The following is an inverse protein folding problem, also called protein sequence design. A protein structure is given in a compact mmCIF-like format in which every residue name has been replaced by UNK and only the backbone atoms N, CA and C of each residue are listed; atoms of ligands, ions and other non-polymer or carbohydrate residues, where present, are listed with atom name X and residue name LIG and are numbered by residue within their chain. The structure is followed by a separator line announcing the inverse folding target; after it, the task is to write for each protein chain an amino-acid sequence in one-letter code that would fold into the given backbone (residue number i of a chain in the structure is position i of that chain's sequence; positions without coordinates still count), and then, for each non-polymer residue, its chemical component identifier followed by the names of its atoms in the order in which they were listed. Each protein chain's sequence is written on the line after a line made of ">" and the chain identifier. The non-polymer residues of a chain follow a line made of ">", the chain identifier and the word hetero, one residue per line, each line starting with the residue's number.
data_IF_801402953136
#
_entry.id   IF_801402953136
#
_cell.length_a   1.000
_cell.length_b   1.000
_cell.length_c   1.000
_cell.angle_alpha   90.00
_cell.angle_beta   90.00
_cell.angle_gamma   90.00
#
_symmetry.space_group_name_H-M   'P 1'
#
loop_
_entity.id
_entity.type
_entity.pdbx_description
1 polymer ?
#
# COMPACT_ATOMS: atom_id res chain seq x y z
N UNK A 1 -10.62 -8.38 21.44
CA UNK A 1 -10.77 -7.17 20.69
C UNK A 1 -10.89 -6.86 19.81
N UNK A 2 -12.05 -6.53 19.58
CA UNK A 2 -11.76 -6.06 17.92
C UNK A 2 -10.92 -4.61 17.51
N UNK A 3 -9.90 -5.11 16.84
CA UNK A 3 -9.32 -3.23 16.66
C UNK A 3 -9.55 -2.64 15.76
N UNK A 4 -10.61 -1.94 16.12
CA UNK A 4 -10.83 -1.10 14.97
C UNK A 4 -9.94 -0.20 14.23
N UNK A 5 -9.78 -0.61 13.00
CA UNK A 5 -9.04 -0.20 12.02
C UNK A 5 -9.19 1.41 11.74
N UNK A 6 -8.66 2.55 12.33
CA UNK A 6 -9.44 3.76 11.88
C UNK A 6 -8.86 3.83 10.69
N UNK A 7 -9.12 4.03 9.52
CA UNK A 7 -8.53 4.54 8.32
C UNK A 7 -8.43 5.68 8.55
N UNK A 8 -7.56 6.42 8.42
CA UNK A 8 -7.19 8.36 8.19
C UNK A 8 -6.81 8.30 6.53
N UNK A 9 -7.63 9.58 6.65
CA UNK A 9 -7.55 10.35 5.38
C UNK A 9 -6.33 10.08 3.98
N UNK A 10 -5.41 10.13 4.97
CA UNK A 10 -4.12 9.50 4.26
C UNK A 10 -3.81 8.60 3.80
N UNK A 11 -4.64 7.44 4.74
CA UNK A 11 -4.44 6.17 3.84
C UNK A 11 -4.99 6.49 2.44
N UNK A 12 -5.77 6.67 2.38
CA UNK A 12 -6.26 6.39 1.21
C UNK A 12 -6.11 7.39 0.04
N UNK A 13 -5.61 8.83 0.27
CA UNK A 13 -4.45 9.73 -0.26
C UNK A 13 -3.33 8.93 -0.88
N UNK A 14 -2.82 8.23 -0.21
CA UNK A 14 -1.53 7.68 -0.40
C UNK A 14 -1.65 6.93 -1.23
N UNK A 15 -2.68 5.34 -1.29
CA UNK A 15 -3.59 4.41 -2.57
C UNK A 15 -3.65 5.18 -3.60
N UNK A 16 -4.32 6.47 -3.69
CA UNK A 16 -4.45 7.28 -4.79
C UNK A 16 -3.70 7.47 -5.36
N UNK A 17 -1.90 8.17 -4.80
CA UNK A 17 -0.79 8.55 -5.34
C UNK A 17 -0.53 7.22 -5.99
N UNK A 18 -0.22 6.20 -5.51
CA UNK A 18 0.34 5.12 -5.86
C UNK A 18 -0.66 4.00 -7.18
N UNK A 19 -1.75 4.26 -7.21
CA UNK A 19 -2.42 3.94 -8.09
C UNK A 19 -2.14 5.12 -9.62
N UNK A 20 -2.20 6.12 -9.21
CA UNK A 20 -1.90 7.21 -10.53
C UNK A 20 -0.51 7.07 -10.91
N UNK A 21 0.62 6.60 -10.11
CA UNK A 21 1.95 6.35 -10.21
C UNK A 21 1.75 4.73 -11.49
N UNK A 22 1.10 4.11 -10.93
CA UNK A 22 0.73 2.75 -11.83
C UNK A 22 0.38 3.50 -13.21
N UNK A 23 -0.84 4.14 -13.33
CA UNK A 23 -1.59 4.62 -14.59
C UNK A 23 -0.88 5.21 -15.35
N UNK A 24 -0.17 5.99 -14.93
CA UNK A 24 1.72 6.80 -15.55
C UNK A 24 2.33 5.89 -16.12
N UNK A 25 3.10 5.22 -15.48
CA UNK A 25 3.86 3.51 -15.90
C UNK A 25 3.32 3.54 -17.25
N UNK A 26 1.65 3.10 -17.23
CA UNK A 26 1.33 1.80 -17.93
C UNK A 26 1.28 2.83 -19.56
N UNK A 27 1.27 3.76 -19.19
CA UNK A 27 0.57 4.90 -20.22
C UNK A 27 2.35 5.50 -21.08
N UNK A 28 3.42 4.53 -20.26
CA UNK A 28 4.92 5.19 -20.80
C UNK A 28 5.34 6.77 -20.25
N UNK A 29 4.74 7.31 -19.56
CA UNK A 29 4.82 8.63 -18.88
C UNK A 29 5.49 8.71 -17.63
N UNK A 30 6.81 7.99 -17.53
CA UNK A 30 7.72 7.72 -16.79
C UNK A 30 8.32 8.85 -15.82
N UNK A 31 8.28 10.26 -16.73
CA UNK A 31 8.60 11.16 -16.04
C UNK A 31 7.64 12.28 -15.24
N UNK A 32 6.23 12.08 -15.70
CA UNK A 32 5.36 12.24 -14.30
C UNK A 32 5.02 11.40 -13.50
N UNK A 33 5.26 9.95 -13.58
CA UNK A 33 5.32 9.39 -12.03
C UNK A 33 6.34 9.70 -11.34
N UNK A 34 7.32 9.89 -12.01
CA UNK A 34 8.77 10.44 -11.36
C UNK A 34 8.38 11.57 -10.34
N UNK A 35 7.57 12.51 -10.97
CA UNK A 35 6.99 13.64 -10.31
C UNK A 35 6.25 13.74 -8.91
N UNK A 36 5.70 12.19 -9.18
CA UNK A 36 4.76 12.25 -8.26
C UNK A 36 5.41 11.66 -7.15
N UNK A 37 6.14 10.65 -7.59
CA UNK A 37 6.88 9.93 -6.11
C UNK A 37 7.68 10.78 -5.31
N UNK A 38 8.22 12.04 -6.02
CA UNK A 38 9.18 13.42 -5.59
C UNK A 38 8.06 13.91 -4.31
N UNK A 39 6.86 14.44 -5.11
CA UNK A 39 6.02 15.13 -4.43
C UNK A 39 5.66 14.02 -2.75
N UNK A 40 5.40 12.58 -2.87
CA UNK A 40 4.98 12.10 -2.27
C UNK A 40 6.29 12.00 -1.36
N UNK A 41 7.46 11.64 -1.46
CA UNK A 41 8.67 11.72 -0.82
C UNK A 41 8.86 12.92 0.36
N UNK A 42 8.96 13.97 -0.31
CA UNK A 42 9.05 15.49 -0.31
C UNK A 42 7.97 15.72 1.06
N UNK A 43 6.58 15.35 0.59
CA UNK A 43 5.82 15.41 1.93
C UNK A 43 6.13 14.49 3.01
N UNK A 44 6.32 13.44 2.98
CA UNK A 44 6.67 12.04 3.90
C UNK A 44 7.71 12.92 4.60
N UNK A 45 9.29 13.87 4.16
CA UNK A 45 10.31 14.08 4.77
C UNK A 45 9.88 15.39 5.23
N UNK A 46 9.01 16.33 5.20
CA UNK A 46 8.43 17.21 5.91
C UNK A 46 8.34 17.16 7.66
N UNK A 47 9.87 17.68 7.73
CA UNK A 47 9.58 18.05 9.71
C UNK A 47 8.19 18.85 9.93
N UNK A 48 7.53 17.91 10.73
CA UNK A 48 6.37 18.57 11.71
C UNK A 48 7.17 19.45 12.89
N UNK A 49 6.52 20.54 13.10
CA UNK A 49 6.38 21.56 14.42
C UNK A 49 7.23 21.17 15.64
N UNK A 50 6.87 19.55 15.70
CA UNK A 50 7.24 18.06 17.21
C UNK A 50 8.83 17.87 16.53
N UNK A 51 9.59 17.56 15.27
CA UNK A 51 10.52 16.96 15.15
C UNK A 51 11.38 17.44 13.99
N UNK A 52 12.68 16.87 13.91
CA UNK A 52 13.86 17.30 13.60
C UNK A 52 13.97 17.29 11.65
N UNK A 53 14.36 17.55 11.26
CA UNK A 53 14.67 17.21 9.99
C UNK A 53 15.18 15.81 9.69
N UNK A 54 17.03 15.55 10.63
CA UNK A 54 17.26 14.22 10.69
C UNK A 54 16.11 13.01 11.60
N UNK A 55 15.73 13.88 12.43
CA UNK A 55 14.74 12.53 13.23
C UNK A 55 13.77 12.22 12.17
N UNK A 56 12.91 13.09 11.63
CA UNK A 56 11.96 13.25 10.64
C UNK A 56 12.14 11.72 9.74
N UNK A 57 13.48 12.07 8.86
CA UNK A 57 14.04 11.57 7.92
C UNK A 57 14.26 9.64 8.95
N UNK A 58 15.24 9.41 9.95
CA UNK A 58 15.17 8.67 10.87
C UNK A 58 13.51 7.83 10.94
N UNK A 59 12.86 8.79 11.03
CA UNK A 59 11.11 8.24 11.63
C UNK A 59 10.64 7.86 10.40
N UNK A 60 11.13 8.10 9.53
CA UNK A 60 10.24 7.52 8.00
C UNK A 60 10.98 6.63 7.39
N UNK A 61 12.44 6.44 7.43
CA UNK A 61 13.11 5.26 6.53
C UNK A 61 12.44 3.81 7.86
N UNK A 62 12.79 3.93 9.71
CA UNK A 62 11.40 2.94 10.20
C UNK A 62 10.78 2.53 9.92
N UNK A 63 9.88 4.19 9.29
CA UNK A 63 8.31 3.37 8.62
C UNK A 63 8.10 2.49 8.18
N UNK A 64 8.81 3.18 6.97
CA UNK A 64 8.99 2.17 5.31
C UNK A 64 9.48 0.98 5.52
N UNK A 65 10.30 0.37 6.29
CA UNK A 65 10.93 -0.76 6.34
C UNK A 65 10.03 -1.70 7.62
N UNK A 66 8.71 -1.14 7.73
CA UNK A 66 7.76 -2.23 8.75
C UNK A 66 6.80 -2.58 7.43
N UNK A 67 6.65 -2.14 5.95
CA UNK A 67 5.85 -2.35 5.08
C UNK A 67 6.67 -3.62 4.44
N UNK A 68 6.05 -5.07 4.82
CA UNK A 68 6.59 -6.35 4.12
C UNK A 68 5.70 -6.63 3.51
N UNK A 69 6.07 -7.80 2.25
CA UNK A 69 5.33 -8.09 1.74
C UNK A 69 4.08 -9.17 2.46
N UNK A 70 4.20 -10.00 3.62
CA UNK A 70 3.32 -10.18 4.21
C UNK A 70 2.18 -9.34 5.00
N UNK A 71 2.55 -8.06 5.45
CA UNK A 71 2.05 -7.11 5.80
C UNK A 71 0.61 -6.45 4.68
N UNK A 72 1.48 -6.64 3.88
CA UNK A 72 0.35 -5.58 2.63
C UNK A 72 -0.62 -6.84 2.24
N UNK A 73 -0.33 -8.23 1.91
CA UNK A 73 -0.93 -8.64 1.12
C UNK A 73 -2.23 -9.41 2.34
N UNK A 74 -2.20 -9.17 3.91
CA UNK A 74 -3.35 -9.37 4.94
C UNK A 74 -3.83 -11.11 4.84
N UNK A 75 -2.99 -12.16 4.32
CA UNK A 75 -3.30 -13.32 4.11
C UNK A 75 -3.92 -14.24 5.60
N UNK A 76 -3.20 -13.67 6.23
CA UNK A 76 -3.79 -14.33 8.14
C UNK A 76 -5.33 -13.81 8.06
N UNK A 77 -6.01 -12.70 7.71
CA UNK A 77 -7.15 -11.72 7.76
C UNK A 77 -7.52 -12.27 7.22
N UNK A 78 -7.81 -12.71 5.68
CA UNK A 78 -8.45 -13.33 4.60
C UNK A 78 -8.74 -15.06 5.08
N UNK A 79 -7.67 -15.57 5.31
CA UNK A 79 -7.51 -16.82 5.89
C UNK A 79 -8.55 -17.02 6.91
N UNK A 80 -8.37 -16.58 8.25
CA UNK A 80 -9.03 -16.47 9.29
C UNK A 80 -10.47 -16.35 9.30
N UNK A 81 -11.05 -15.26 8.10
CA UNK A 81 -12.67 -14.86 7.84
C UNK A 81 -13.45 -15.87 6.70
N UNK A 82 -12.45 -16.64 5.96
CA UNK A 82 -12.80 -17.66 5.15
C UNK A 82 -13.27 -18.89 5.93
N UNK A 83 -12.50 -19.43 6.97
CA UNK A 83 -12.72 -19.94 8.32
C UNK A 83 -13.88 -19.66 8.84
N UNK A 84 -14.06 -18.82 8.64
CA UNK A 84 -15.74 -18.33 9.69
C UNK A 84 -16.52 -18.60 8.62
N UNK A 85 -16.53 -18.78 6.98
CA UNK A 85 -17.29 -18.64 6.31
C UNK A 85 -17.65 -17.20 5.78
N UNK A 86 -17.20 -15.89 6.25
CA UNK A 86 -17.08 -14.59 5.96
C UNK A 86 -16.49 -14.34 4.68
N UNK A 87 -17.02 -14.30 3.64
CA UNK A 87 -16.61 -14.55 2.43
C UNK A 87 -16.36 -12.52 2.32
N UNK A 88 -17.63 -12.18 2.72
CA UNK A 88 -17.93 -10.68 2.55
C UNK A 88 -16.74 -9.86 3.41
N UNK A 89 -16.23 -10.50 4.58
CA UNK A 89 -14.56 -9.42 5.11
C UNK A 89 -13.56 -10.01 4.89
N UNK A 90 -13.90 -11.50 4.35
CA UNK A 90 -12.04 -11.81 3.72
C UNK A 90 -12.39 -10.92 2.23
N UNK A 91 -13.53 -10.80 1.85
CA UNK A 91 -13.02 -9.42 0.30
C UNK A 91 -12.78 -8.36 0.96
N UNK A 92 -13.25 -7.76 2.22
CA UNK A 92 -13.04 -6.63 2.32
C UNK A 92 -11.61 -6.40 2.53
N UNK A 93 -10.76 -7.45 3.46
CA UNK A 93 -9.42 -7.93 3.71
C UNK A 93 -8.49 -7.69 2.15
N UNK A 94 -9.44 -8.25 1.36
CA UNK A 94 -8.33 -8.26 -0.48
C UNK A 94 -8.71 -7.37 -0.68
N UNK A 95 -9.75 -5.76 -0.63
CA UNK A 95 -9.72 -4.68 -1.22
C UNK A 95 -8.80 -3.55 -0.29
N UNK A 96 -9.05 -4.10 0.65
CA UNK A 96 -7.27 -3.14 1.83
C UNK A 96 -6.17 -3.73 1.63
N UNK A 97 -6.05 -5.11 1.29
CA UNK A 97 -4.55 -5.23 0.87
C UNK A 97 -4.34 -5.03 -0.84
N UNK A 98 -5.39 -4.81 -1.58
CA UNK A 98 -5.09 -4.09 -2.91
C UNK A 98 -4.34 -2.75 -2.81
N UNK A 99 -5.30 -1.72 -2.63
CA UNK A 99 -4.82 -0.32 -1.50
C UNK A 99 -3.29 -0.47 -1.17
N UNK A 100 -3.36 -0.99 -0.29
CA UNK A 100 -1.85 -1.19 0.64
C UNK A 100 -0.77 -1.28 -0.28
N UNK A 101 -1.22 -2.57 -1.23
CA UNK A 101 0.07 -3.01 -2.37
C UNK A 101 -0.13 -2.42 -3.35
N UNK A 102 -0.82 -1.69 -4.22
CA UNK A 102 -0.80 -0.99 -5.11
C UNK A 102 -0.50 0.62 -4.66
N UNK A 103 -0.65 0.90 -3.63
CA UNK A 103 -0.19 2.53 -2.85
C UNK A 103 1.41 3.00 -2.31
N UNK A 104 1.78 1.28 -1.97
CA UNK A 104 2.98 1.50 -1.32
C UNK A 104 4.11 0.85 -2.14
N UNK A 105 4.03 -0.29 -2.75
CA UNK A 105 4.81 -0.51 -3.66
C UNK A 105 4.93 0.07 -5.02
N UNK A 106 3.94 0.90 -6.13
CA UNK A 106 4.06 1.60 -6.75
C UNK A 106 5.54 2.75 -6.90
N UNK A 107 5.22 3.64 -5.52
CA UNK A 107 6.05 4.38 -5.25
C UNK A 107 7.41 4.23 -5.28
N UNK A 108 8.28 2.79 -4.91
CA UNK A 108 9.48 2.61 -5.10
C UNK A 108 9.88 2.81 -3.92
N UNK A 109 9.33 3.55 -2.86
CA UNK A 109 10.00 3.98 -1.50
C UNK A 109 10.12 3.15 -0.35
N UNK A 110 9.67 2.10 -0.33
CA UNK A 110 9.45 0.74 0.63
C UNK A 110 10.40 -0.14 -0.18
N UNK A 111 11.39 0.04 0.70
CA UNK A 111 12.77 -1.44 0.04
C UNK A 111 12.08 -2.71 0.32
N UNK A 112 11.69 -3.30 1.25
CA UNK A 112 11.05 -5.04 1.45
C UNK A 112 10.30 -5.05 0.61
N UNK A 113 9.21 -4.26 0.23
CA UNK A 113 8.24 -4.28 -1.01
C UNK A 113 9.05 -4.57 -2.45
N UNK A 114 9.50 -3.74 -3.03
CA UNK A 114 10.31 -3.36 -4.06
C UNK A 114 11.39 -4.82 -3.68
N UNK A 115 11.60 -5.11 -3.24
CA UNK A 115 12.48 -6.74 -3.78
C UNK A 115 11.27 -7.80 -3.77
N UNK A 116 10.71 -7.44 -3.46
CA UNK A 116 9.19 -8.35 -3.50
C UNK A 116 7.91 -8.00 -4.80
N UNK A 117 8.17 -7.12 -5.53
CA UNK A 117 7.89 -6.29 -6.07
C UNK A 117 6.81 -7.50 -7.36
N UNK A 118 7.18 -8.85 -7.84
CA UNK A 118 7.37 -9.38 -8.74
C UNK A 118 5.94 -10.13 -7.76
N UNK A 119 6.16 -10.35 -6.92
CA UNK A 119 5.24 -11.76 -5.77
C UNK A 119 4.04 -10.44 -5.82
N UNK A 120 4.17 -9.03 -5.48
CA UNK A 120 2.93 -8.40 -5.40
C UNK A 120 2.04 -7.98 -6.11
N UNK A 121 2.67 -8.37 -7.62
CA UNK A 121 1.86 -8.01 -8.97
C UNK A 121 1.04 -9.34 -9.10
N UNK A 122 1.85 -10.68 -9.24
CA UNK A 122 0.56 -11.72 -8.74
C UNK A 122 -0.37 -11.87 -7.85
N UNK A 123 0.03 -11.18 -6.43
CA UNK A 123 -0.70 -11.06 -5.80
C UNK A 123 -2.30 -10.15 -6.11
N UNK A 124 -1.70 -8.68 -6.63
CA UNK A 124 -2.74 -7.89 -7.02
C UNK A 124 -3.44 -8.72 -8.17
N UNK A 125 -3.18 -9.31 -9.33
CA UNK A 125 -3.89 -9.81 -10.41
C UNK A 125 -4.94 -11.02 -9.88
N UNK A 126 -4.58 -11.59 -8.52
CA UNK A 126 -5.23 -12.54 -8.06
C UNK A 126 -6.21 -11.68 -7.31
N UNK A 127 -6.02 -10.83 -6.32
CA UNK A 127 -7.47 -10.16 -5.45
C UNK A 127 -8.16 -9.57 -6.39
N UNK A 128 -7.84 -8.94 -7.58
CA UNK A 128 -9.02 -8.51 -8.51
C UNK A 128 -9.87 -9.41 -9.17
N UNK A 129 -9.37 -10.38 -9.54
CA UNK A 129 -9.57 -11.50 -10.01
C UNK A 129 -10.68 -12.34 -9.03
N UNK A 130 -10.52 -12.45 -7.42
CA UNK A 130 -11.29 -13.05 -6.73
C UNK A 130 -12.65 -11.61 -6.15
N UNK A 131 -11.90 -10.70 -6.34
CA UNK A 131 -13.18 -9.75 -6.21
C UNK A 131 -14.15 -9.23 -7.58
N UNK A 132 -13.46 -9.61 -8.43
CA UNK A 132 -14.68 -9.35 -9.72
C UNK A 132 -15.30 -10.88 -9.93
N UNK A 133 -15.44 -11.96 -9.36
CA UNK A 133 -16.13 -13.20 -9.26
C UNK A 133 -17.24 -12.43 -8.52
N UNK A 134 -17.56 -11.99 -7.10
CA UNK A 134 -18.34 -11.33 -6.85
C UNK A 134 -19.70 -10.50 -7.91
N UNK A 135 -20.86 -11.13 -8.19
CA UNK A 135 -22.21 -10.66 -8.77
C UNK A 135 -23.36 -10.62 -8.27
#
# INVERSE_FOLDING_TARGET
>A
MNKIIMYNVWDFIHAMWGLEIRLLKEQNKLDEAQKIIEIINKYLLTPTKIDTPEGTKTREAKRRERFTYESVIRNENIERDLQDNDIKRANEWRFIALLGMIGNTETGLYPNLNERKDEIEQKITEYITELTKIK
#
